data_IF_632951899964
#
_entry.id   IF_632951899964
#
_cell.length_a   1.000
_cell.length_b   1.000
_cell.length_c   1.000
_cell.angle_alpha   90.00
_cell.angle_beta   90.00
_cell.angle_gamma   90.00
#
_symmetry.space_group_name_H-M   'P 1'
#
loop_
_entity.id
_entity.type
_entity.pdbx_description
1 polymer ?
#
# COMPACT_ATOMS: atom_id res chain seq x y z
N UNK A 1 8.46 -17.19 -2.67
CA UNK A 1 8.50 -16.71 -3.77
C UNK A 1 6.87 -16.67 -4.08
N UNK A 2 6.96 -15.81 -4.97
CA UNK A 2 5.60 -15.75 -5.65
C UNK A 2 5.16 -17.07 -6.53
N UNK A 3 3.89 -17.37 -6.45
CA UNK A 3 2.81 -18.66 -6.79
C UNK A 3 2.55 -18.18 -8.83
N UNK A 4 3.07 -17.29 -9.40
CA UNK A 4 2.61 -16.60 -10.62
C UNK A 4 3.43 -15.05 -10.52
N UNK A 5 4.78 -15.92 -11.19
CA UNK A 5 5.62 -14.50 -11.57
C UNK A 5 5.39 -13.94 -13.15
N UNK A 6 5.12 -12.70 -12.73
CA UNK A 6 4.58 -12.12 -14.59
C UNK A 6 3.25 -11.87 -14.18
N UNK A 7 1.95 -12.43 -13.74
CA UNK A 7 1.12 -12.40 -13.73
C UNK A 7 0.14 -11.51 -13.64
N UNK A 8 0.07 -10.69 -12.71
CA UNK A 8 -0.13 -8.92 -12.41
C UNK A 8 0.81 -7.91 -13.13
N UNK A 9 1.95 -8.56 -13.17
CA UNK A 9 2.70 -7.14 -14.59
C UNK A 9 1.79 -7.17 -16.12
N UNK A 10 1.31 -8.22 -16.39
CA UNK A 10 0.52 -8.87 -17.58
C UNK A 10 -1.30 -8.08 -17.74
N UNK A 11 -1.61 -8.59 -16.44
CA UNK A 11 -2.72 -8.02 -16.45
C UNK A 11 -3.29 -6.04 -16.06
N UNK A 12 -2.09 -5.91 -15.52
CA UNK A 12 -1.42 -4.25 -15.33
C UNK A 12 -1.70 -4.04 -16.55
N UNK A 13 -0.94 -4.28 -17.84
CA UNK A 13 -0.85 -3.74 -19.02
C UNK A 13 -2.24 -3.82 -19.82
N UNK A 14 -2.88 -5.03 -19.72
CA UNK A 14 -3.91 -5.19 -20.17
C UNK A 14 -5.58 -4.15 -19.98
N UNK A 15 -5.08 -4.27 -18.78
CA UNK A 15 -6.20 -2.71 -18.32
C UNK A 15 -5.90 -1.60 -18.40
N UNK A 16 -4.77 -1.54 -18.89
CA UNK A 16 -3.73 0.56 -18.69
C UNK A 16 -4.16 0.49 -20.10
N UNK A 17 -4.77 -0.46 -21.32
CA UNK A 17 -4.52 0.02 -22.92
C UNK A 17 -5.21 1.42 -23.31
N UNK A 18 -4.11 2.13 -23.92
CA UNK A 18 -4.43 3.55 -24.31
C UNK A 18 -5.99 3.80 -25.44
N UNK A 19 -6.19 2.60 -26.20
CA UNK A 19 -7.89 2.57 -26.62
C UNK A 19 -8.36 2.90 -25.32
N UNK A 20 -8.62 2.77 -24.28
CA UNK A 20 -9.80 2.90 -22.76
C UNK A 20 -9.47 3.85 -22.72
N UNK A 21 -8.45 5.03 -22.85
CA UNK A 21 -7.56 5.84 -22.01
C UNK A 21 -7.06 7.05 -22.95
N UNK A 22 -7.66 8.95 -22.55
CA UNK A 22 -7.06 9.45 -23.37
C UNK A 22 -5.86 10.05 -22.94
N UNK A 23 -4.70 9.63 -21.88
CA UNK A 23 -3.81 9.82 -21.17
C UNK A 23 -2.41 9.03 -21.78
N UNK A 24 -1.60 9.48 -22.54
CA UNK A 24 -0.46 8.85 -23.03
C UNK A 24 0.42 8.36 -21.90
N UNK A 25 0.52 7.37 -21.18
CA UNK A 25 1.93 6.89 -20.57
C UNK A 25 1.85 7.06 -18.96
N UNK A 26 0.86 6.10 -18.58
CA UNK A 26 0.73 5.55 -16.99
C UNK A 26 2.17 5.76 -16.33
N UNK A 27 3.00 6.33 -15.85
CA UNK A 27 4.20 5.26 -14.97
C UNK A 27 3.13 4.68 -13.72
N UNK A 28 3.92 2.94 -13.79
CA UNK A 28 3.30 1.92 -12.95
C UNK A 28 4.08 1.01 -12.78
N UNK A 29 4.40 0.70 -11.06
CA UNK A 29 4.97 -0.39 -10.80
C UNK A 29 4.61 -0.80 -9.95
N UNK A 30 4.82 -2.64 -9.76
CA UNK A 30 4.38 -3.48 -8.78
C UNK A 30 5.77 -3.62 -7.71
N UNK A 31 5.63 -3.52 -6.06
CA UNK A 31 5.97 -3.44 -4.97
C UNK A 31 5.71 -5.04 -4.56
N UNK A 32 6.56 -5.87 -4.91
CA UNK A 32 6.51 -7.24 -4.61
C UNK A 32 7.14 -7.28 -2.96
N UNK A 33 8.15 -6.32 -2.51
CA UNK A 33 9.14 -6.69 -1.05
C UNK A 33 8.72 -6.86 -0.21
N UNK A 34 7.12 -6.59 -0.33
CA UNK A 34 6.47 -6.25 1.46
C UNK A 34 5.15 -7.53 1.54
N UNK A 35 5.93 -8.73 0.53
CA UNK A 35 4.66 -10.11 1.10
C UNK A 35 4.97 -10.94 1.82
N UNK A 36 6.20 -10.96 2.44
CA UNK A 36 6.46 -11.52 3.99
C UNK A 36 6.47 -13.63 3.27
N UNK A 37 7.10 -13.61 2.45
CA UNK A 37 7.10 -14.63 2.11
C UNK A 37 5.52 -15.10 1.78
N UNK A 38 4.34 -14.85 1.37
CA UNK A 38 3.16 -15.02 0.99
C UNK A 38 2.11 -14.66 1.78
N UNK A 39 0.81 -15.10 1.16
CA UNK A 39 -0.60 -15.13 1.42
C UNK A 39 -0.20 -15.02 2.86
N UNK A 40 -1.35 -14.26 3.86
CA UNK A 40 -1.31 -14.09 4.91
C UNK A 40 -0.19 -14.71 6.19
N UNK A 41 1.06 -14.55 5.64
CA UNK A 41 2.18 -14.72 6.24
C UNK A 41 2.76 -13.22 6.81
N UNK A 42 3.28 -13.33 7.87
CA UNK A 42 3.66 -12.58 8.85
C UNK A 42 5.20 -12.44 9.40
N UNK A 43 6.14 -11.63 9.34
CA UNK A 43 7.46 -11.78 9.62
C UNK A 43 7.62 -11.14 10.78
N UNK A 44 8.72 -11.02 11.46
CA UNK A 44 8.92 -9.60 12.79
C UNK A 44 9.18 -8.93 12.47
N UNK A 45 9.54 -8.22 11.35
CA UNK A 45 9.88 -6.52 10.79
C UNK A 45 8.37 -5.82 10.45
N UNK A 46 7.44 -7.10 10.06
CA UNK A 46 5.93 -6.35 10.08
C UNK A 46 5.17 -6.54 11.05
N UNK A 47 5.32 -7.74 12.41
CA UNK A 47 5.01 -7.45 13.53
C UNK A 47 5.50 -5.90 14.43
N UNK A 48 6.59 -6.41 14.29
CA UNK A 48 7.53 -4.90 14.84
C UNK A 48 6.90 -3.62 14.37
N UNK A 49 6.89 -3.97 12.98
CA UNK A 49 5.88 -2.45 12.53
C UNK A 49 4.36 -2.27 12.63
N UNK A 50 3.47 -3.21 12.81
CA UNK A 50 2.28 -3.07 13.25
C UNK A 50 1.61 -2.95 14.64
N UNK A 51 3.20 -3.03 15.95
CA UNK A 51 2.66 -2.65 16.82
C UNK A 51 3.18 -1.37 17.25
N UNK A 52 4.44 -0.83 16.39
CA UNK A 52 4.57 0.87 15.96
C UNK A 52 3.53 1.84 15.55
N UNK A 53 2.97 0.60 14.65
CA UNK A 53 1.62 1.63 14.08
C UNK A 53 0.80 1.95 15.33
N UNK A 54 0.17 1.31 15.88
CA UNK A 54 -0.75 1.32 16.77
C UNK A 54 -0.46 2.59 17.55
N UNK A 55 0.83 3.21 18.27
CA UNK A 55 1.17 4.28 18.87
C UNK A 55 1.10 5.54 17.57
N UNK A 56 1.61 5.24 16.62
CA UNK A 56 1.82 6.42 15.58
C UNK A 56 0.96 6.72 15.09
N UNK A 57 -0.36 6.00 15.03
CA UNK A 57 -1.52 6.28 13.58
C UNK A 57 -3.02 5.80 14.47
N UNK A 58 -3.63 6.44 14.26
CA UNK A 58 -5.32 6.09 14.70
C UNK A 58 -6.03 5.31 13.54
N UNK A 59 -5.58 4.84 12.38
CA UNK A 59 -5.79 4.30 11.53
C UNK A 59 -5.73 2.68 11.81
N UNK A 60 -6.87 2.03 11.28
CA UNK A 60 -6.89 0.24 11.81
C UNK A 60 -6.29 -0.12 10.63
N UNK A 61 -5.31 -0.68 10.69
CA UNK A 61 -4.72 -1.96 9.93
C UNK A 61 -4.31 -3.53 10.06
N UNK A 62 -4.82 -4.37 9.34
CA UNK A 62 -4.44 -5.48 10.19
C UNK A 62 -3.44 -5.95 8.71
N UNK A 63 -2.86 -7.25 9.14
CA UNK A 63 -1.40 -7.86 9.04
C UNK A 63 -1.31 -8.45 6.96
N UNK A 64 -2.68 -8.54 6.98
CA UNK A 64 -2.45 -10.11 5.58
C UNK A 64 -2.27 -8.81 4.65
N UNK A 65 -3.22 -7.54 4.65
CA UNK A 65 -3.14 -6.81 3.26
C UNK A 65 -2.53 -5.45 3.66
N UNK A 66 -3.28 -4.62 4.47
CA UNK A 66 -3.18 -3.13 4.84
C UNK A 66 -2.14 -2.84 5.53
N UNK A 67 -1.82 -3.45 6.59
CA UNK A 67 -0.48 -3.76 7.38
C UNK A 67 1.25 -3.86 6.14
N UNK A 68 0.77 -4.51 5.16
CA UNK A 68 1.80 -4.81 4.17
C UNK A 68 2.16 -3.70 3.76
N UNK A 69 0.23 -3.32 2.98
CA UNK A 69 0.90 -1.63 1.96
C UNK A 69 1.41 -0.81 3.04
N UNK A 70 1.28 -0.45 4.30
CA UNK A 70 1.24 1.01 4.96
C UNK A 70 3.14 0.55 5.73
N UNK A 71 3.21 -0.32 5.70
CA UNK A 71 4.59 -1.26 6.06
C UNK A 71 5.74 -0.80 4.75
N UNK A 72 5.03 -1.26 3.60
CA UNK A 72 5.94 -0.56 2.45
C UNK A 72 6.14 0.28 1.55
N UNK A 73 4.85 1.44 2.20
CA UNK A 73 4.34 2.67 1.95
C UNK A 73 5.85 3.41 3.07
N UNK A 74 5.43 3.52 4.20
CA UNK A 74 6.61 3.72 5.08
C UNK A 74 8.31 3.23 4.79
N UNK A 75 8.78 1.90 4.28
CA UNK A 75 9.85 1.62 4.04
C UNK A 75 10.37 2.32 2.52
N UNK A 76 9.36 2.61 1.56
CA UNK A 76 9.92 3.26 0.49
C UNK A 76 10.28 5.22 0.31
N UNK A 77 9.25 5.36 1.92
CA UNK A 77 9.30 7.02 2.04
C UNK A 77 10.84 7.24 2.69
N UNK A 78 11.51 6.21 3.90
CA UNK A 78 12.65 6.15 4.36
C UNK A 78 13.77 5.37 3.50
N UNK A 79 13.49 5.37 2.33
CA UNK A 79 14.49 4.39 1.22
C UNK A 79 14.83 5.44 0.60
N UNK A 80 13.99 7.03 0.54
CA UNK A 80 13.86 7.79 -0.39
C UNK A 80 13.40 7.32 -1.87
N UNK A 81 12.70 5.78 -2.00
CA UNK A 81 11.48 6.21 -3.46
C UNK A 81 10.72 6.65 -3.02
N UNK A 82 10.13 7.44 -2.60
CA UNK A 82 8.99 8.58 -2.68
C UNK A 82 9.76 9.69 -1.61
N UNK A 83 9.72 11.00 -2.70
CA UNK A 83 10.20 12.01 -1.71
C UNK A 83 9.42 12.30 -0.54
N UNK A 84 10.34 12.93 0.29
CA UNK A 84 10.05 13.76 1.84
C UNK A 84 9.04 14.36 1.27
N UNK A 85 7.71 15.12 1.99
CA UNK A 85 6.87 15.82 1.74
C UNK A 85 6.08 15.04 0.77
N UNK A 86 6.29 14.70 0.05
CA UNK A 86 4.75 14.10 -0.75
C UNK A 86 3.71 14.02 -0.48
N UNK A 87 2.71 14.64 -1.25
CA UNK A 87 1.13 13.95 -0.90
C UNK A 87 1.17 12.64 -1.73
N UNK A 88 0.76 11.86 -0.93
CA UNK A 88 0.40 10.35 -0.98
C UNK A 88 -0.99 9.91 -0.78
N UNK A 89 -2.36 9.40 -1.79
CA UNK A 89 -3.23 8.47 -2.45
C UNK A 89 -2.73 7.65 -2.14
N UNK A 90 -3.33 6.98 -0.84
CA UNK A 90 -3.22 5.26 -0.71
C UNK A 90 -4.63 4.74 -0.73
N UNK A 91 -4.95 3.72 -1.56
CA UNK A 91 -6.01 3.04 -1.59
C UNK A 91 -5.99 1.76 -0.90
N UNK A 92 -7.36 1.94 0.09
CA UNK A 92 -7.32 0.63 0.87
C UNK A 92 -8.30 0.24 1.03
N UNK A 93 -8.36 -0.77 0.18
CA UNK A 93 -9.52 -1.34 -0.25
C UNK A 93 -10.35 -2.38 0.77
N UNK A 94 -10.23 -1.98 2.18
CA UNK A 94 -10.87 -3.01 3.28
C UNK A 94 -9.61 -4.18 3.99
N UNK A 95 -10.63 -4.67 4.86
CA UNK A 95 -9.55 -5.21 6.19
C UNK A 95 -10.17 -4.85 7.56
N UNK A 96 -10.39 -5.59 9.04
CA UNK A 96 -11.27 -5.71 9.86
C UNK A 96 -11.41 -4.07 10.28
N UNK A 97 -12.92 -3.61 9.71
CA UNK A 97 -13.84 -2.47 10.17
C UNK A 97 -13.83 -1.99 11.52
N UNK A 98 -13.24 -1.08 12.70
CA UNK A 98 -13.27 0.02 13.35
C UNK A 98 -13.65 1.18 13.28
N UNK A 99 -14.11 1.81 12.39
CA UNK A 99 -14.40 3.28 12.33
C UNK A 99 -13.93 4.01 11.37
N UNK A 100 -15.43 4.86 10.57
CA UNK A 100 -14.98 5.36 9.27
C UNK A 100 -14.41 6.64 10.22
N UNK A 101 -13.40 7.74 9.21
CA UNK A 101 -13.75 8.47 8.42
C UNK A 101 -12.91 8.79 7.56
N UNK A 102 -12.96 9.30 6.42
CA UNK A 102 -11.79 10.32 5.09
C UNK A 102 -11.01 11.14 6.73
N UNK A 103 -9.70 10.44 6.61
CA UNK A 103 -8.94 11.16 7.36
C UNK A 103 -7.36 10.87 6.56
N UNK A 104 -6.94 12.07 6.70
CA UNK A 104 -5.44 12.32 5.99
C UNK A 104 -4.57 11.99 8.13
N UNK A 105 -3.18 11.21 7.04
CA UNK A 105 -2.46 11.04 8.36
C UNK A 105 -1.10 10.70 7.66
N UNK A 106 0.03 10.91 8.58
CA UNK A 106 0.85 11.12 8.16
C UNK A 106 1.76 9.81 8.36
N UNK A 107 2.72 9.47 7.30
CA UNK A 107 3.95 8.52 7.28
C UNK A 107 4.98 8.80 7.22
N UNK A 108 5.91 8.79 8.18
CA UNK A 108 6.89 9.79 8.03
C UNK A 108 6.37 11.60 7.61
N UNK A 109 7.17 11.91 6.87
CA UNK A 109 7.08 12.78 6.96
C UNK A 109 5.82 13.45 5.76
N UNK A 110 5.47 12.20 5.01
CA UNK A 110 4.78 12.37 3.72
C UNK A 110 3.07 12.67 4.41
N UNK A 111 1.93 13.26 3.76
CA UNK A 111 0.55 12.88 4.37
C UNK A 111 0.63 12.54 3.20
N UNK A 112 -0.87 11.65 4.14
CA UNK A 112 -1.33 10.48 3.33
C UNK A 112 -2.87 10.54 2.70
N UNK A 113 -3.74 10.40 2.14
CA UNK A 113 -5.07 10.50 2.13
C UNK A 113 -5.45 8.98 1.69
N UNK A 114 -6.26 8.68 2.97
CA UNK A 114 -6.62 7.24 2.90
C UNK A 114 -8.45 7.34 1.98
N UNK A 115 -8.21 6.16 0.47
CA UNK A 115 -9.47 6.28 0.27
C UNK A 115 -9.86 4.93 0.28
N UNK A 116 -11.05 4.99 1.06
CA UNK A 116 -12.04 3.37 1.40
C UNK A 116 -13.00 3.31 0.10
N UNK A 117 -12.82 2.30 -0.62
CA UNK A 117 -13.67 1.65 -1.22
C UNK A 117 -14.46 0.39 -0.21
N UNK A 118 -15.43 1.04 0.30
CA UNK A 118 -17.07 -0.09 0.85
C UNK A 118 -16.90 -0.76 -0.36
N UNK A 119 -16.76 -2.17 -0.71
CA UNK A 119 -17.05 -3.08 -1.25
C UNK A 119 -17.92 -3.56 -0.28
#
# INVERSE_FOLDING_TARGET
MLNAPGLIPKQVKQNLHPEKQTTTNVNWKIEDRFHCGGYAKINSELESFLSSWKTDSEIPIEAVYTGKLFWGLRSLIEQGAIEKGSEVIAIHSGGKLSGCYLEHSYVGCCKIYIFLEMV
#
